data_IF_910568137421
#
_entry.id   IF_910568137421
#
_cell.length_a   1.000
_cell.length_b   1.000
_cell.length_c   1.000
_cell.angle_alpha   90.00
_cell.angle_beta   90.00
_cell.angle_gamma   90.00
#
_symmetry.space_group_name_H-M   'P 1'
#
loop_
_entity.id
_entity.type
_entity.pdbx_description
1 polymer ?
#
# COMPACT_ATOMS: atom_id res chain seq x y z
N UNK A 1 31.36 54.95 21.08
CA UNK A 1 30.28 53.88 21.16
C UNK A 1 29.98 52.61 20.59
N UNK A 2 29.92 51.60 21.06
CA UNK A 2 29.43 50.04 20.87
C UNK A 2 29.10 49.84 19.29
N UNK A 3 29.76 48.65 18.37
CA UNK A 3 29.40 47.71 17.96
C UNK A 3 28.13 47.38 17.28
N UNK A 4 28.18 47.29 15.95
CA UNK A 4 27.38 46.07 14.91
C UNK A 4 27.69 45.53 14.59
N UNK A 5 28.04 44.02 15.16
CA UNK A 5 28.55 42.70 13.97
C UNK A 5 27.18 42.22 13.25
N UNK A 6 27.91 42.17 12.20
CA UNK A 6 27.17 41.50 11.06
C UNK A 6 27.04 39.88 11.59
N UNK A 7 25.82 39.80 11.62
CA UNK A 7 25.23 38.62 12.27
C UNK A 7 25.31 37.61 11.01
N UNK A 8 26.57 36.62 10.91
CA UNK A 8 25.89 35.74 9.57
C UNK A 8 25.13 34.24 10.46
N UNK A 9 24.54 34.37 9.45
CA UNK A 9 23.44 33.21 9.57
C UNK A 9 23.48 32.17 8.35
N UNK A 10 23.26 30.95 9.33
CA UNK A 10 24.01 30.28 8.18
C UNK A 10 23.47 29.40 6.96
N UNK A 11 24.25 29.29 6.10
CA UNK A 11 23.73 28.39 5.19
C UNK A 11 23.86 26.74 5.98
N UNK A 12 22.79 25.96 6.27
CA UNK A 12 22.90 24.39 6.36
C UNK A 12 21.82 23.62 5.89
N UNK A 13 22.68 22.91 5.83
CA UNK A 13 22.61 21.16 5.02
C UNK A 13 20.96 20.84 4.27
N UNK A 14 20.59 20.29 3.36
CA UNK A 14 19.24 19.86 3.32
C UNK A 14 19.58 18.05 3.53
N UNK A 15 18.92 17.78 4.06
CA UNK A 15 18.78 15.80 4.01
C UNK A 15 18.62 15.42 5.52
N UNK A 16 17.74 14.37 5.83
CA UNK A 16 16.92 13.51 4.96
C UNK A 16 15.64 13.17 5.83
N UNK A 17 14.50 13.48 5.52
CA UNK A 17 13.27 12.80 6.00
C UNK A 17 12.12 12.46 4.46
N UNK A 18 12.80 12.68 3.25
CA UNK A 18 11.97 12.33 2.06
C UNK A 18 12.35 11.03 1.97
N UNK A 19 13.50 10.73 1.91
CA UNK A 19 14.42 10.07 1.30
C UNK A 19 14.14 8.11 1.85
N UNK A 20 13.66 8.36 2.91
CA UNK A 20 13.02 6.97 3.24
C UNK A 20 11.55 6.88 3.08
N UNK A 21 11.27 7.50 2.04
CA UNK A 21 10.17 7.02 1.93
C UNK A 21 9.60 6.42 0.13
N UNK A 22 10.86 6.77 -0.46
CA UNK A 22 11.26 6.43 -1.78
C UNK A 22 11.59 4.74 -1.95
N UNK A 23 12.23 4.78 -1.20
CA UNK A 23 13.19 3.27 -1.12
C UNK A 23 11.93 2.34 -0.85
N UNK A 24 11.27 2.42 -0.10
CA UNK A 24 9.88 1.60 -0.12
C UNK A 24 9.40 0.78 -1.25
N UNK A 25 8.95 2.08 -2.13
CA UNK A 25 8.04 2.20 -3.02
C UNK A 25 8.86 1.38 -4.47
N UNK A 26 10.35 1.64 -4.85
CA UNK A 26 10.91 1.07 -5.95
C UNK A 26 10.67 -0.36 -5.76
N UNK A 27 10.57 -1.52 -4.29
CA UNK A 27 11.05 -2.78 -3.95
C UNK A 27 9.70 -3.93 -4.45
N UNK A 28 8.37 -2.90 -5.37
CA UNK A 28 7.37 -3.74 -5.69
C UNK A 28 6.95 -3.32 -7.17
N UNK A 29 8.00 -3.27 -7.83
CA UNK A 29 7.91 -3.34 -9.29
C UNK A 29 7.16 -5.21 -9.59
N UNK A 30 6.32 -5.53 -9.02
CA UNK A 30 5.54 -6.71 -9.29
C UNK A 30 5.69 -7.04 -10.56
N UNK A 31 6.31 -7.82 -11.30
CA UNK A 31 6.53 -8.15 -12.94
C UNK A 31 4.91 -8.89 -12.68
N UNK A 32 3.82 -8.13 -13.56
CA UNK A 32 2.61 -8.23 -13.65
C UNK A 32 2.73 -10.17 -14.04
N UNK A 33 2.13 -10.76 -13.27
CA UNK A 33 2.33 -12.12 -12.87
C UNK A 33 0.70 -12.80 -13.63
N UNK A 34 0.63 -13.98 -14.41
CA UNK A 34 -0.43 -14.64 -14.92
C UNK A 34 -0.95 -15.40 -14.14
N UNK A 35 -2.05 -15.51 -13.25
CA UNK A 35 -2.44 -16.58 -12.85
C UNK A 35 -3.81 -16.84 -13.54
N UNK A 36 -3.24 -18.43 -13.72
CA UNK A 36 -4.52 -19.39 -14.31
C UNK A 36 -5.33 -19.82 -13.35
N UNK A 37 -6.60 -20.31 -13.52
CA UNK A 37 -7.16 -20.33 -12.45
C UNK A 37 -8.62 -21.36 -12.84
N UNK A 38 -8.75 -22.14 -12.34
CA UNK A 38 -10.23 -23.28 -12.28
C UNK A 38 -11.33 -23.21 -11.51
N UNK A 39 -12.57 -22.93 -12.12
CA UNK A 39 -13.42 -22.70 -11.06
C UNK A 39 -14.59 -22.74 -11.78
N UNK A 40 -15.90 -22.57 -11.44
CA UNK A 40 -17.15 -22.78 -12.14
C UNK A 40 -17.98 -20.85 -12.28
N UNK A 41 -17.38 -20.70 -11.20
CA UNK A 41 -18.32 -19.27 -10.96
C UNK A 41 -16.84 -17.87 -10.83
N UNK A 42 -17.10 -17.39 -11.37
CA UNK A 42 -16.01 -15.95 -10.64
C UNK A 42 -16.72 -14.10 -10.12
N UNK A 43 -16.51 -14.36 -9.23
CA UNK A 43 -17.37 -13.03 -8.61
C UNK A 43 -16.11 -11.52 -8.43
N UNK A 44 -16.26 -10.22 -8.47
CA UNK A 44 -15.23 -9.52 -7.89
C UNK A 44 -16.48 -8.33 -6.99
N UNK A 45 -15.45 -8.28 -5.96
CA UNK A 45 -15.94 -7.53 -4.76
C UNK A 45 -15.21 -6.41 -3.90
N UNK A 46 -15.49 -5.59 -3.65
CA UNK A 46 -14.79 -4.55 -2.99
C UNK A 46 -14.51 -5.60 -1.17
N UNK A 47 -13.35 -5.47 -0.74
CA UNK A 47 -13.47 -5.91 0.48
C UNK A 47 -13.41 -4.42 1.78
N UNK A 48 -14.06 -4.75 2.60
CA UNK A 48 -14.99 -3.74 3.46
C UNK A 48 -14.86 -4.60 4.82
N UNK A 49 -13.97 -2.84 5.15
CA UNK A 49 -13.54 -3.44 7.17
C UNK A 49 -14.63 -3.78 8.07
N UNK A 50 -13.99 -4.86 8.56
CA UNK A 50 -14.42 -5.44 9.59
C UNK A 50 -13.97 -5.77 10.96
N UNK A 51 -13.40 -4.77 11.99
CA UNK A 51 -12.63 -4.72 13.15
C UNK A 51 -11.28 -4.67 12.85
N UNK A 52 -10.30 -5.83 12.75
CA UNK A 52 -9.02 -5.35 12.27
C UNK A 52 -8.69 -6.01 11.27
N UNK A 53 -9.96 -6.60 10.24
CA UNK A 53 -9.77 -7.83 9.38
C UNK A 53 -10.90 -6.94 8.04
N UNK A 54 -10.18 -7.67 7.05
CA UNK A 54 -11.24 -7.45 5.73
C UNK A 54 -12.68 -8.59 5.90
N UNK A 55 -13.89 -8.05 5.15
CA UNK A 55 -15.00 -9.06 5.28
C UNK A 55 -15.77 -8.45 3.63
N UNK A 56 -15.86 -10.49 2.98
CA UNK A 56 -16.32 -10.25 1.76
C UNK A 56 -17.93 -11.01 1.64
N UNK A 57 -18.54 -10.74 1.23
CA UNK A 57 -20.19 -11.19 1.68
C UNK A 57 -20.34 -12.52 0.06
N UNK A 58 -20.36 -13.32 0.53
CA UNK A 58 -20.57 -14.27 -1.06
C UNK A 58 -21.73 -14.37 -1.10
N UNK A 59 -22.30 -15.67 -2.39
CA UNK A 59 -23.69 -15.99 -2.28
C UNK A 59 -23.86 -16.85 -1.48
N UNK A 60 -25.31 -16.76 -0.87
CA UNK A 60 -25.38 -17.78 0.43
C UNK A 60 -25.67 -19.45 0.20
N UNK A 61 -25.52 -19.69 -1.46
CA UNK A 61 -25.34 -21.05 -2.08
C UNK A 61 -23.80 -21.56 -2.08
N UNK A 62 -23.07 -20.61 -1.77
CA UNK A 62 -21.27 -20.60 -1.56
C UNK A 62 -21.28 -21.39 -0.56
N UNK A 63 -22.12 -21.37 -0.03
CA UNK A 63 -21.79 -21.65 2.07
C UNK A 63 -21.49 -23.10 1.87
N UNK A 64 -20.68 -23.50 2.88
CA UNK A 64 -19.84 -25.22 2.28
C UNK A 64 -18.80 -25.64 1.30
N UNK A 65 -18.99 -24.49 0.11
CA UNK A 65 -18.13 -24.81 -0.79
C UNK A 65 -16.21 -24.15 -0.29
N UNK A 66 -15.65 -24.69 -0.98
CA UNK A 66 -14.47 -24.15 -1.15
C UNK A 66 -13.94 -23.46 -2.01
N UNK A 67 -13.74 -21.97 -1.41
CA UNK A 67 -13.26 -20.60 -2.65
C UNK A 67 -11.61 -20.13 -2.46
N UNK A 68 -11.26 -19.80 -3.57
CA UNK A 68 -10.27 -19.43 -3.92
C UNK A 68 -10.38 -17.59 -3.71
N UNK A 69 -9.64 -16.79 -3.68
CA UNK A 69 -9.66 -15.66 -3.38
C UNK A 69 -8.19 -14.97 -4.10
N UNK A 70 -8.17 -13.62 -4.87
CA UNK A 70 -7.09 -12.97 -5.52
C UNK A 70 -7.07 -12.12 -5.90
N UNK A 71 -6.40 -11.28 -4.83
CA UNK A 71 -6.08 -10.10 -4.90
C UNK A 71 -5.77 -9.25 -5.62
N UNK A 72 -6.29 -7.77 -6.85
CA UNK A 72 -6.40 -7.69 -7.89
C UNK A 72 -5.66 -5.97 -8.06
N UNK A 73 -5.47 -5.92 -6.65
CA UNK A 73 -4.67 -4.50 -6.66
C UNK A 73 -3.73 -4.49 -5.82
#
# INVERSE_FOLDING_TARGET
MATVVGEKKNFGEVGHAAERQEANTAKHRMSKVKFEVYGEEMLEKVVKQSGNSGRIYLPPDWVGHRVKIIRID
#
